data_IF_311085188456
#
_entry.id   IF_311085188456
#
_cell.length_a   1.000
_cell.length_b   1.000
_cell.length_c   1.000
_cell.angle_alpha   90.00
_cell.angle_beta   90.00
_cell.angle_gamma   90.00
#
_symmetry.space_group_name_H-M   'P 1'
#
loop_
_entity.id
_entity.type
_entity.pdbx_description
1 polymer ?
#
# COMPACT_ATOMS: atom_id res chain seq x y z
N UNK A 1 -27.65 7.03 -13.38
CA UNK A 1 -28.20 5.26 -13.10
C UNK A 1 -28.70 4.95 -14.50
N UNK A 2 -27.85 3.72 -15.66
CA UNK A 2 -28.25 3.04 -16.70
C UNK A 2 -30.01 2.35 -15.82
N UNK A 3 -30.91 2.07 -16.66
CA UNK A 3 -31.73 1.42 -15.60
C UNK A 3 -31.60 -0.01 -16.44
N UNK A 4 -31.70 -1.09 -15.29
CA UNK A 4 -31.70 -2.60 -15.93
C UNK A 4 -32.86 -2.50 -16.89
N UNK A 5 -32.86 -2.81 -18.19
CA UNK A 5 -33.34 -2.90 -19.46
C UNK A 5 -34.08 -4.47 -19.05
N UNK A 6 -35.43 -4.64 -18.66
CA UNK A 6 -36.45 -5.54 -18.55
C UNK A 6 -36.25 -7.00 -19.13
N UNK A 7 -35.12 -6.95 -19.77
CA UNK A 7 -34.41 -8.11 -20.56
C UNK A 7 -33.33 -8.69 -19.90
N UNK A 8 -32.69 -7.80 -19.09
CA UNK A 8 -31.35 -8.18 -18.47
C UNK A 8 -32.02 -8.70 -17.45
N UNK A 9 -33.11 -8.24 -16.65
CA UNK A 9 -33.59 -9.15 -15.33
C UNK A 9 -34.63 -9.92 -15.69
N UNK A 10 -34.98 -10.21 -16.29
CA UNK A 10 -35.69 -11.49 -17.38
C UNK A 10 -34.58 -12.82 -17.26
N UNK A 11 -33.40 -12.71 -18.02
CA UNK A 11 -32.09 -13.80 -18.21
C UNK A 11 -31.53 -13.52 -17.08
N UNK A 12 -31.51 -12.74 -15.95
CA UNK A 12 -30.81 -13.49 -14.40
C UNK A 12 -32.13 -14.29 -13.56
N UNK A 13 -33.21 -13.91 -13.86
CA UNK A 13 -34.77 -14.60 -13.04
C UNK A 13 -34.57 -15.90 -13.80
N UNK A 14 -33.86 -16.53 -14.92
CA UNK A 14 -33.98 -17.46 -15.69
C UNK A 14 -32.51 -18.67 -15.42
N UNK A 15 -31.90 -17.93 -14.81
CA UNK A 15 -30.40 -19.04 -14.15
C UNK A 15 -30.74 -19.88 -13.09
N UNK A 16 -30.22 -20.66 -13.25
CA UNK A 16 -29.88 -22.28 -12.49
C UNK A 16 -29.65 -20.93 -10.81
N UNK A 17 -29.77 -21.33 -9.83
CA UNK A 17 -28.80 -21.21 -8.37
C UNK A 17 -27.72 -21.53 -8.90
N UNK A 18 -27.08 -22.01 -9.17
CA UNK A 18 -25.30 -22.24 -9.43
C UNK A 18 -25.03 -21.51 -10.65
N UNK A 19 -25.16 -21.10 -11.52
CA UNK A 19 -25.09 -20.23 -12.34
C UNK A 19 -24.69 -18.68 -11.85
N UNK A 20 -26.41 -18.40 -10.71
CA UNK A 20 -26.12 -17.04 -10.19
C UNK A 20 -25.22 -16.67 -9.32
N UNK A 21 -24.53 -17.94 -8.79
CA UNK A 21 -23.89 -18.09 -7.94
C UNK A 21 -22.50 -17.58 -7.65
N UNK A 22 -21.98 -18.22 -9.09
CA UNK A 22 -21.00 -17.67 -10.06
C UNK A 22 -20.92 -16.61 -10.12
N UNK A 23 -21.67 -15.74 -10.97
CA UNK A 23 -22.00 -14.37 -11.39
C UNK A 23 -21.32 -13.19 -9.93
N UNK A 24 -22.29 -13.71 -8.98
CA UNK A 24 -22.34 -12.84 -7.94
C UNK A 24 -20.60 -13.22 -7.51
N UNK A 25 -19.86 -14.48 -7.04
CA UNK A 25 -18.47 -14.30 -6.90
C UNK A 25 -17.81 -13.81 -7.71
N UNK A 26 -18.42 -13.76 -8.91
CA UNK A 26 -17.15 -12.56 -9.96
C UNK A 26 -17.36 -11.39 -10.06
N UNK A 27 -18.25 -10.66 -9.64
CA UNK A 27 -19.17 -9.53 -9.26
C UNK A 27 -17.84 -9.19 -7.88
N UNK A 28 -18.26 -9.81 -6.71
CA UNK A 28 -17.56 -9.60 -5.06
C UNK A 28 -15.83 -10.00 -5.82
N UNK A 29 -15.72 -10.54 -6.36
CA UNK A 29 -14.17 -10.54 -6.90
C UNK A 29 -13.70 -9.18 -7.38
N UNK A 30 -14.79 -8.80 -8.96
CA UNK A 30 -14.22 -7.45 -9.80
C UNK A 30 -14.36 -6.31 -8.84
N UNK A 31 -15.19 -5.98 -7.25
CA UNK A 31 -15.44 -4.93 -6.53
C UNK A 31 -14.15 -5.04 -5.70
N UNK A 32 -13.49 -6.58 -5.20
CA UNK A 32 -12.17 -6.33 -4.33
C UNK A 32 -10.86 -6.19 -4.79
N UNK A 33 -10.81 -6.35 -6.30
CA UNK A 33 -10.20 -6.03 -7.14
C UNK A 33 -10.03 -4.79 -7.48
N UNK A 34 -11.27 -4.52 -7.71
CA UNK A 34 -10.62 -2.30 -7.70
C UNK A 34 -10.51 -1.82 -6.02
N UNK A 35 -10.57 -2.16 -5.60
CA UNK A 35 -10.50 -1.92 -3.65
C UNK A 35 -9.04 -1.93 -3.76
N UNK A 36 -8.30 -3.27 -3.63
CA UNK A 36 -6.85 -3.73 -3.87
C UNK A 36 -6.40 -3.71 -2.72
N UNK A 37 -5.21 -4.06 -2.21
CA UNK A 37 -4.91 -4.39 -0.79
C UNK A 37 -3.07 -4.46 -0.98
N UNK A 38 -2.33 -3.60 -0.47
CA UNK A 38 -0.78 -3.58 -0.47
C UNK A 38 -0.32 -4.93 0.20
N UNK A 39 0.74 -5.99 -0.49
CA UNK A 39 1.38 -6.30 0.06
C UNK A 39 2.96 -6.04 -0.14
N UNK A 40 3.69 -6.10 1.60
CA UNK A 40 4.93 -5.51 1.35
C UNK A 40 6.06 -6.15 1.64
N UNK A 41 6.78 -5.75 1.36
CA UNK A 41 8.15 -7.10 1.70
C UNK A 41 9.81 -6.44 1.43
N UNK A 42 10.40 -6.94 2.69
CA UNK A 42 11.67 -5.53 2.99
C UNK A 42 12.82 -6.70 2.52
N UNK A 43 13.49 -5.72 1.49
CA UNK A 43 15.10 -6.62 1.27
C UNK A 43 15.86 -6.60 2.29
N UNK A 44 17.09 -7.25 2.10
CA UNK A 44 18.54 -7.35 2.89
C UNK A 44 18.89 -5.83 2.73
N UNK A 45 19.11 -5.69 3.89
CA UNK A 45 20.20 -3.78 4.00
C UNK A 45 21.59 -4.16 3.27
N UNK A 46 21.87 -2.89 2.38
CA UNK A 46 22.80 -2.69 1.53
C UNK A 46 23.91 -1.83 2.27
N UNK A 47 24.31 -1.13 1.85
CA UNK A 47 25.21 -0.03 2.89
C UNK A 47 24.21 1.29 3.37
N UNK A 48 23.87 1.06 4.34
CA UNK A 48 23.31 1.53 5.25
C UNK A 48 21.59 2.06 4.51
N UNK A 49 21.27 0.84 3.66
CA UNK A 49 19.85 1.17 3.03
C UNK A 49 19.63 0.03 2.99
N UNK A 50 17.87 0.20 3.29
CA UNK A 50 17.04 -1.30 3.07
C UNK A 50 15.83 -0.88 2.55
N UNK A 51 15.73 -1.58 1.19
CA UNK A 51 14.23 -1.17 0.34
C UNK A 51 13.30 -2.13 0.72
N UNK A 52 12.23 -1.42 0.28
CA UNK A 52 10.71 -1.87 1.19
C UNK A 52 9.90 -1.96 -0.34
N UNK A 53 8.93 -3.09 -0.65
CA UNK A 53 8.48 -3.05 -2.27
C UNK A 53 6.96 -2.87 -1.65
N UNK A 54 6.36 -2.50 -2.18
CA UNK A 54 5.06 -2.14 -2.09
C UNK A 54 4.41 -2.96 -3.44
N UNK A 55 3.20 -4.02 -3.49
CA UNK A 55 2.53 -4.59 -4.14
C UNK A 55 1.14 -4.22 -3.99
N UNK A 56 0.60 -3.84 -4.82
CA UNK A 56 -1.07 -3.83 -4.82
C UNK A 56 -1.19 -5.39 -5.18
N UNK A 57 -2.22 -6.25 -4.77
CA UNK A 57 -2.80 -7.37 -4.70
C UNK A 57 -4.31 -7.11 -5.14
N UNK A 58 -4.79 -8.23 -5.91
CA UNK A 58 -6.25 -8.11 -6.25
C UNK A 58 -6.37 -8.87 -5.09
N UNK A 59 -8.16 -9.49 -5.09
CA UNK A 59 -8.53 -10.78 -3.92
C UNK A 59 -8.14 -11.82 -3.99
N UNK A 60 -7.72 -12.46 -5.29
CA UNK A 60 -6.81 -13.69 -5.45
C UNK A 60 -5.17 -13.63 -5.21
N UNK A 61 -4.84 -12.45 -4.87
CA UNK A 61 -3.20 -12.55 -4.54
C UNK A 61 -2.61 -12.11 -5.87
N UNK A 62 -3.17 -12.27 -6.54
CA UNK A 62 -2.45 -11.34 -8.42
C UNK A 62 -2.00 -10.27 -8.17
N UNK A 63 -1.20 -9.35 -9.12
CA UNK A 63 -0.40 -8.63 -9.03
C UNK A 63 -1.48 -7.52 -9.45
N UNK A 64 -2.10 -6.91 -9.10
CA UNK A 64 -3.08 -5.56 -9.33
C UNK A 64 -2.26 -4.37 -10.30
N UNK A 65 -2.49 -4.41 -11.69
CA UNK A 65 -1.99 -3.45 -11.89
C UNK A 65 -2.83 -1.82 -11.76
N UNK A 66 -2.52 -0.53 -11.42
CA UNK A 66 -2.82 0.74 -11.69
C UNK A 66 -1.89 1.68 -10.66
N UNK A 67 -2.12 2.34 -10.94
CA UNK A 67 -2.20 3.41 -9.61
C UNK A 67 -2.44 3.67 -8.47
N UNK A 68 -1.90 3.51 -7.60
CA UNK A 68 -3.05 3.68 -6.29
C UNK A 68 -2.19 4.66 -5.23
N UNK A 69 -3.37 5.48 -4.95
CA UNK A 69 -2.83 6.61 -3.62
C UNK A 69 -2.84 5.36 -2.09
N UNK A 70 -1.62 5.91 -1.15
CA UNK A 70 -1.58 5.52 -0.16
C UNK A 70 -1.17 6.18 1.15
N UNK A 71 -1.72 6.48 2.35
CA UNK A 71 -1.10 7.47 3.52
C UNK A 71 -0.01 6.26 3.83
N UNK A 72 1.44 6.95 4.32
CA UNK A 72 2.10 5.90 5.32
C UNK A 72 2.30 6.48 6.39
N UNK A 73 2.92 6.12 7.03
CA UNK A 73 3.94 6.69 8.05
C UNK A 73 4.67 5.48 8.67
N UNK A 74 6.11 5.94 9.04
CA UNK A 74 7.27 5.52 9.64
C UNK A 74 6.81 5.27 11.44
N UNK A 75 7.17 4.51 11.66
CA UNK A 75 7.16 3.99 13.16
C UNK A 75 7.87 2.96 13.78
N UNK A 76 8.13 3.33 14.86
CA UNK A 76 8.71 2.15 16.02
C UNK A 76 8.26 0.88 16.00
N UNK A 77 7.10 0.96 15.81
CA UNK A 77 5.91 -0.40 15.35
C UNK A 77 5.31 -0.74 14.48
N UNK A 78 4.46 -2.10 14.49
CA UNK A 78 3.34 -1.97 13.72
C UNK A 78 2.02 -1.41 14.03
N UNK A 79 1.44 -0.82 13.12
CA UNK A 79 0.26 -0.05 13.51
C UNK A 79 0.63 1.18 14.71
N UNK A 80 1.67 1.66 14.72
CA UNK A 80 2.15 2.70 15.79
C UNK A 80 1.92 4.31 15.32
N UNK A 81 1.99 5.28 16.03
CA UNK A 81 2.16 6.58 15.47
C UNK A 81 3.52 6.92 15.09
N UNK A 82 3.37 7.80 14.41
CA UNK A 82 4.76 8.39 13.70
C UNK A 82 5.96 8.31 14.73
N UNK A 83 7.31 7.78 14.45
CA UNK A 83 8.08 7.68 15.44
C UNK A 83 8.96 9.11 15.37
N UNK A 84 9.55 9.33 16.51
CA UNK A 84 10.38 10.85 16.99
C UNK A 84 11.12 10.41 16.54
N UNK A 85 11.60 9.32 16.72
CA UNK A 85 13.34 8.86 16.08
C UNK A 85 13.74 8.53 14.49
N UNK A 86 13.49 9.41 13.22
CA UNK A 86 13.13 9.07 12.60
C UNK A 86 14.49 8.62 11.78
N UNK A 87 14.63 8.25 10.12
CA UNK A 87 15.72 7.47 9.70
C UNK A 87 16.80 8.50 9.54
N UNK A 88 17.96 8.45 9.81
CA UNK A 88 18.92 9.31 9.64
C UNK A 88 19.28 10.50 8.66
N UNK A 89 19.08 9.68 7.67
CA UNK A 89 19.03 9.94 6.32
C UNK A 89 17.67 10.61 5.44
N UNK A 90 16.63 9.90 5.88
CA UNK A 90 15.22 9.82 5.64
C UNK A 90 14.67 8.81 4.75
N UNK A 91 13.71 9.04 3.76
CA UNK A 91 13.03 8.15 3.04
C UNK A 91 12.40 8.67 1.76
N UNK A 92 13.06 7.21 0.83
CA UNK A 92 12.99 7.97 -0.91
C UNK A 92 12.17 7.00 -1.49
N UNK A 93 11.72 7.55 -2.83
CA UNK A 93 11.55 6.53 -3.31
C UNK A 93 12.46 6.02 -4.93
N UNK A 94 12.48 5.17 -4.69
CA UNK A 94 13.16 4.64 -5.89
C UNK A 94 12.30 3.61 -6.84
N UNK A 95 10.49 3.63 -6.98
CA UNK A 95 9.61 3.37 -7.86
C UNK A 95 8.35 3.86 -7.38
N UNK A 96 7.43 4.23 -8.29
CA UNK A 96 6.26 5.33 -7.79
C UNK A 96 6.96 7.21 -7.64
N UNK A 97 6.02 7.14 -6.46
CA UNK A 97 6.05 8.58 -5.98
C UNK A 97 5.89 8.50 -4.32
N UNK A 98 6.84 9.11 -4.03
CA UNK A 98 6.30 9.35 -2.68
C UNK A 98 6.68 10.95 -2.00
N UNK A 99 5.59 11.28 -1.70
CA UNK A 99 5.61 12.99 -0.52
C UNK A 99 5.48 12.55 0.70
N UNK A 100 6.38 12.98 1.82
CA UNK A 100 6.77 13.01 3.27
C UNK A 100 6.27 14.35 3.52
N UNK A 101 5.77 14.18 4.73
CA UNK A 101 5.79 15.73 5.79
C UNK A 101 6.70 15.00 7.05
N UNK A 102 7.53 15.87 7.27
CA UNK A 102 8.35 15.81 8.70
C UNK A 102 7.03 16.13 9.95
N UNK A 103 7.09 15.23 10.95
CA UNK A 103 6.38 15.15 11.81
C UNK A 103 6.30 17.19 12.85
N UNK A 104 5.39 17.87 12.73
CA UNK A 104 5.34 19.17 13.57
C UNK A 104 6.29 19.73 12.57
N UNK A 105 6.04 20.43 11.47
CA UNK A 105 6.18 21.30 10.13
C UNK A 105 5.41 21.64 9.48
N UNK A 106 4.92 22.70 9.18
CA UNK A 106 3.59 23.51 8.06
C UNK A 106 4.69 23.26 6.98
N UNK A 107 4.70 21.98 6.08
CA UNK A 107 4.95 22.13 4.34
C UNK A 107 6.49 23.12 3.98
N UNK A 108 6.79 22.25 2.83
CA UNK A 108 8.12 22.32 1.86
C UNK A 108 9.39 21.59 3.10
N UNK A 109 9.63 20.87 2.54
CA UNK A 109 11.54 20.57 2.21
C UNK A 109 12.29 19.64 3.13
N UNK A 110 12.88 18.82 2.80
CA UNK A 110 14.52 18.19 3.47
C UNK A 110 14.69 17.67 5.31
N UNK A 111 13.86 16.15 4.70
CA UNK A 111 14.64 15.42 5.42
C UNK A 111 14.21 15.60 7.15
N UNK A 112 13.63 14.18 8.10
CA UNK A 112 13.22 13.28 7.49
C UNK A 112 12.28 12.75 7.63
N UNK A 113 11.00 12.10 6.58
CA UNK A 113 9.56 11.86 6.15
C UNK A 113 9.01 10.69 7.30
N UNK A 114 8.52 10.96 8.29
CA UNK A 114 7.84 10.31 8.84
C UNK A 114 6.53 9.85 8.76
N UNK A 115 5.39 11.13 7.30
CA UNK A 115 4.25 10.57 7.69
C UNK A 115 3.93 10.81 6.24
N UNK A 116 3.11 10.80 4.97
CA UNK A 116 2.74 11.24 3.77
C UNK A 116 2.24 10.35 2.83
N UNK A 117 1.96 10.66 1.82
CA UNK A 117 1.68 9.41 0.51
C UNK A 117 2.85 8.77 0.13
N UNK A 118 2.13 7.80 -0.52
CA UNK A 118 3.03 6.78 -1.94
C UNK A 118 1.72 6.85 -2.98
N UNK A 119 2.26 6.79 -3.84
CA UNK A 119 1.48 6.65 -4.90
C UNK A 119 2.82 5.58 -5.78
N UNK A 120 1.79 4.27 -6.14
CA UNK A 120 2.48 3.23 -7.24
C UNK A 120 2.47 3.78 -8.53
N UNK A 121 3.68 3.03 -9.31
CA UNK A 121 3.36 3.00 -10.68
C UNK A 121 2.49 2.66 -11.18
N UNK A 122 2.07 2.06 -12.42
CA UNK A 122 1.40 1.90 -13.46
C UNK A 122 1.18 0.82 -13.09
N UNK A 123 2.20 -0.51 -12.46
CA UNK A 123 2.33 -2.00 -12.29
C UNK A 123 1.47 -2.58 -10.84
N UNK A 124 1.01 -1.18 -10.07
CA UNK A 124 0.79 -1.29 -9.09
C UNK A 124 1.62 -1.73 -8.05
N UNK A 125 3.14 -0.85 -8.19
CA UNK A 125 4.37 -1.04 -7.85
C UNK A 125 5.36 0.12 -7.05
N UNK A 126 5.13 0.60 -5.91
CA UNK A 126 6.01 1.43 -5.12
C UNK A 126 6.89 0.63 -4.62
N UNK A 127 8.88 1.35 -5.03
CA UNK A 127 9.72 0.81 -4.07
C UNK A 127 10.12 2.05 -2.66
N UNK A 128 10.43 2.01 -2.22
CA UNK A 128 10.51 2.81 -0.87
C UNK A 128 11.77 2.47 -0.26
N UNK A 129 12.96 3.28 0.04
CA UNK A 129 14.21 2.80 0.26
C UNK A 129 14.20 4.15 1.93
N UNK A 130 14.53 3.18 2.82
CA UNK A 130 14.83 3.63 3.99
C UNK A 130 16.49 4.15 4.15
N UNK A 131 17.12 5.33 4.97
CA UNK A 131 18.56 4.58 4.61
C UNK A 131 18.98 5.28 6.30
N UNK A 132 19.53 4.70 6.87
CA UNK A 132 19.88 4.94 8.30
C UNK A 132 21.50 4.50 8.73
N UNK A 133 21.92 5.38 9.80
CA UNK A 133 23.03 4.78 10.25
C UNK A 133 23.12 4.74 11.82
N UNK A 134 23.53 3.01 11.52
CA UNK A 134 23.63 2.85 12.95
C UNK A 134 22.48 1.74 12.95
N UNK A 135 22.26 1.11 14.50
CA UNK A 135 21.60 0.42 14.81
C UNK A 135 20.06 0.71 15.11
N UNK A 136 18.82 1.18 14.25
CA UNK A 136 17.21 0.96 14.60
C UNK A 136 16.41 0.17 13.81
N UNK A 137 15.59 0.09 14.16
CA UNK A 137 14.44 -0.75 13.65
C UNK A 137 13.15 -0.11 13.47
N UNK A 138 12.63 0.23 12.27
CA UNK A 138 11.08 1.27 11.93
C UNK A 138 10.43 0.09 11.24
N UNK A 139 9.37 0.35 11.32
CA UNK A 139 8.06 -0.15 10.61
C UNK A 139 7.41 1.21 9.38
N UNK A 140 7.08 0.61 8.19
CA UNK A 140 6.15 1.57 7.02
C UNK A 140 4.82 0.93 8.07
N UNK A 141 4.09 1.96 8.10
CA UNK A 141 2.05 1.60 7.54
C UNK A 141 1.58 2.07 6.93
N UNK A 142 0.87 1.33 6.05
CA UNK A 142 0.11 2.13 5.06
C UNK A 142 -1.68 2.08 5.54
N UNK A 143 -1.82 2.94 5.53
CA UNK A 143 -3.35 3.14 5.09
C UNK A 143 -3.94 2.92 3.87
N UNK A 144 -4.58 2.51 3.45
CA UNK A 144 -5.58 2.15 2.32
C UNK A 144 -7.13 1.42 2.95
N UNK A 145 -8.15 2.51 2.02
CA UNK A 145 -9.32 2.49 3.02
C UNK A 145 -9.49 2.87 4.46
N UNK A 146 -10.17 2.13 4.96
CA UNK A 146 -9.93 1.70 6.69
C UNK A 146 -9.17 0.78 7.22
N UNK A 147 -8.32 0.08 6.69
CA UNK A 147 -7.54 -0.75 6.98
C UNK A 147 -5.68 -0.25 7.15
N UNK A 148 -4.91 -0.73 8.36
CA UNK A 148 -3.75 0.05 7.66
C UNK A 148 -2.83 -1.84 7.77
N UNK A 149 -2.01 -1.11 6.83
CA UNK A 149 -1.04 -2.65 6.39
C UNK A 149 -0.14 -1.89 7.17
N UNK A 150 0.90 -2.93 7.98
CA UNK A 150 1.95 -2.89 8.21
C UNK A 150 3.44 -3.65 7.88
N UNK A 151 4.21 -2.97 7.63
CA UNK A 151 5.64 -4.16 7.10
C UNK A 151 5.53 -4.90 8.47
N UNK A 152 6.87 -5.64 8.48
CA UNK A 152 8.07 -6.28 9.40
C UNK A 152 9.02 -5.28 9.63
N UNK A 153 9.04 -5.84 10.47
CA UNK A 153 10.40 -4.80 11.07
C UNK A 153 11.79 -4.38 9.80
N UNK A 154 12.15 -3.38 9.84
CA UNK A 154 12.85 -2.77 9.24
C UNK A 154 14.10 -2.47 9.98
N UNK A 155 15.40 -3.73 10.24
CA UNK A 155 16.13 -3.71 11.30
C UNK A 155 17.63 -2.98 10.47
N UNK A 156 18.56 -2.15 10.85
CA UNK A 156 19.16 -1.81 10.11
C UNK A 156 20.33 -2.36 11.29
N UNK A 157 21.75 -3.02 10.57
CA UNK A 157 23.03 -3.15 11.08
C UNK A 157 23.59 -1.96 11.67
N UNK A 158 24.53 -2.41 12.80
CA UNK A 158 25.57 -1.03 13.14
C UNK A 158 26.67 -1.27 12.12
#
# INVERSE_FOLDING_TARGET
MAAITDKKRNDLNRMAPAAWKVQLGTIIDLLADQLGYPSISIETEGTDTIDVTIQMKDAKADNLAGVFRMDFTVSDAAAGAPTTDPPSDGVTATTGILFGFASGVSYLEVTPDTVGWIQTDSTGKAVIRFTETGTDTFYLNLVKGNKTYSSGAITFAA
#
